data_IF_514842078157
#
_entry.id   IF_514842078157
#
_cell.length_a   1.000
_cell.length_b   1.000
_cell.length_c   1.000
_cell.angle_alpha   90.00
_cell.angle_beta   90.00
_cell.angle_gamma   90.00
#
_symmetry.space_group_name_H-M   'P 1'
#
loop_
_entity.id
_entity.type
_entity.pdbx_description
1 polymer ?
#
# COMPACT_ATOMS: atom_id res chain seq x y z
N UNK A 1 -59.41 36.69 -18.21
CA UNK A 1 -58.62 36.12 -16.69
C UNK A 1 -58.76 34.50 -17.29
N UNK A 2 -57.72 33.96 -17.59
CA UNK A 2 -56.48 33.51 -16.94
C UNK A 2 -55.60 33.01 -18.18
N UNK A 3 -54.26 33.69 -18.42
CA UNK A 3 -53.39 33.00 -18.60
C UNK A 3 -52.23 32.02 -17.66
N UNK A 4 -52.57 30.77 -18.07
CA UNK A 4 -52.12 29.64 -16.51
C UNK A 4 -50.41 30.00 -17.24
N UNK A 5 -49.84 30.34 -16.61
CA UNK A 5 -48.39 30.51 -16.14
C UNK A 5 -48.14 29.01 -15.72
N UNK A 6 -46.79 28.95 -16.32
CA UNK A 6 -45.86 27.12 -15.97
C UNK A 6 -45.69 27.30 -14.59
N UNK A 7 -46.54 26.33 -13.80
CA UNK A 7 -46.48 26.30 -12.12
C UNK A 7 -44.81 26.01 -11.45
N UNK A 8 -44.38 26.25 -10.41
CA UNK A 8 -43.40 26.89 -9.79
C UNK A 8 -42.38 24.93 -9.84
N UNK A 9 -43.07 24.05 -10.09
CA UNK A 9 -42.20 22.80 -10.11
C UNK A 9 -41.20 22.03 -11.45
N UNK A 10 -42.11 22.80 -12.47
CA UNK A 10 -41.08 22.11 -13.56
C UNK A 10 -39.73 22.60 -13.96
N UNK A 11 -38.84 23.69 -13.52
CA UNK A 11 -37.44 23.83 -13.64
C UNK A 11 -36.71 23.43 -12.68
N UNK A 12 -37.25 22.96 -11.59
CA UNK A 12 -36.25 22.49 -10.22
C UNK A 12 -36.33 20.88 -10.70
N UNK A 13 -37.44 20.44 -11.50
CA UNK A 13 -36.84 19.19 -11.88
C UNK A 13 -35.48 18.70 -12.94
N UNK A 14 -36.26 19.83 -13.70
CA UNK A 14 -34.90 19.85 -14.92
C UNK A 14 -33.69 19.85 -14.37
N UNK A 15 -33.47 21.21 -13.72
CA UNK A 15 -31.69 21.37 -13.29
C UNK A 15 -31.59 20.66 -12.25
N UNK A 16 -32.23 19.24 -11.47
CA UNK A 16 -31.83 18.12 -10.46
C UNK A 16 -31.24 17.08 -11.62
N UNK A 17 -31.88 16.75 -13.15
CA UNK A 17 -31.80 16.14 -13.79
C UNK A 17 -30.26 16.15 -14.37
N UNK A 18 -30.18 17.70 -14.52
CA UNK A 18 -28.98 17.99 -15.48
C UNK A 18 -28.01 18.04 -14.47
N UNK A 19 -27.70 18.60 -13.20
CA UNK A 19 -26.87 18.46 -12.25
C UNK A 19 -26.24 16.61 -11.90
N UNK A 20 -27.69 15.92 -12.05
CA UNK A 20 -27.21 14.45 -11.93
C UNK A 20 -26.32 14.14 -12.58
N UNK A 21 -26.83 14.27 -14.49
CA UNK A 21 -26.18 13.74 -15.14
C UNK A 21 -24.69 14.20 -15.56
N UNK A 22 -24.76 14.97 -14.98
CA UNK A 22 -23.24 15.76 -15.56
C UNK A 22 -22.32 15.44 -13.84
N UNK A 23 -22.69 15.06 -12.85
CA UNK A 23 -21.93 14.02 -12.08
C UNK A 23 -22.18 13.06 -11.90
N UNK A 24 -22.88 12.37 -13.01
CA UNK A 24 -22.71 10.78 -13.18
C UNK A 24 -21.43 10.95 -14.70
N UNK A 25 -21.45 11.58 -15.41
CA UNK A 25 -20.86 11.68 -16.42
C UNK A 25 -19.02 11.94 -15.75
N UNK A 26 -18.73 12.92 -14.71
CA UNK A 26 -17.92 13.22 -14.04
C UNK A 26 -17.24 12.02 -13.03
N UNK A 27 -18.16 11.26 -12.32
CA UNK A 27 -18.03 10.26 -11.74
C UNK A 27 -17.42 8.59 -12.67
N UNK A 28 -18.03 9.08 -13.96
CA UNK A 28 -17.45 7.80 -15.00
C UNK A 28 -16.26 8.22 -15.51
N UNK A 29 -15.58 9.83 -15.88
CA UNK A 29 -14.69 9.73 -16.09
C UNK A 29 -13.42 9.71 -14.97
N UNK A 30 -13.83 10.34 -13.77
CA UNK A 30 -13.21 9.96 -12.27
C UNK A 30 -12.62 8.24 -12.39
N UNK A 31 -13.74 7.36 -12.43
CA UNK A 31 -13.65 6.35 -12.15
C UNK A 31 -12.42 5.53 -13.72
N UNK A 32 -13.03 6.21 -15.00
CA UNK A 32 -11.96 5.45 -16.12
C UNK A 32 -10.27 6.44 -15.91
N UNK A 33 -10.35 7.45 -15.37
CA UNK A 33 -9.00 8.10 -14.89
C UNK A 33 -8.46 6.98 -13.68
N UNK A 34 -9.30 6.37 -12.61
CA UNK A 34 -8.59 5.83 -11.60
C UNK A 34 -8.12 4.41 -12.18
N UNK A 35 -8.83 3.72 -12.96
CA UNK A 35 -8.77 2.14 -13.55
C UNK A 35 -7.46 2.55 -14.60
N UNK A 36 -6.91 4.06 -15.26
CA UNK A 36 -6.23 4.20 -15.91
C UNK A 36 -4.72 4.77 -14.67
N UNK A 37 -5.14 5.08 -13.69
CA UNK A 37 -3.95 5.38 -13.17
C UNK A 37 -3.63 4.26 -11.93
N UNK A 38 -4.81 3.33 -11.58
CA UNK A 38 -4.73 2.49 -10.52
C UNK A 38 -5.21 0.99 -11.53
N UNK A 39 -4.41 0.39 -12.52
CA UNK A 39 -5.04 -1.29 -13.08
C UNK A 39 -5.42 -1.76 -11.97
N UNK A 40 -6.57 -2.37 -11.75
CA UNK A 40 -6.75 -3.73 -11.13
C UNK A 40 -5.82 -4.76 -11.30
N UNK A 41 -5.58 -5.29 -9.95
CA UNK A 41 -4.55 -6.22 -10.58
C UNK A 41 -5.11 -8.05 -11.46
N UNK A 42 -4.41 -8.43 -12.05
CA UNK A 42 -5.32 -9.19 -12.51
C UNK A 42 -5.44 -10.94 -12.27
N UNK A 43 -5.97 -11.58 -12.49
CA UNK A 43 -6.03 -12.81 -12.06
C UNK A 43 -4.95 -13.15 -12.30
N UNK A 44 -4.06 -14.22 -11.15
CA UNK A 44 -2.55 -14.62 -10.85
C UNK A 44 -1.60 -13.43 -10.76
N UNK A 45 -1.87 -12.30 -10.23
CA UNK A 45 -1.08 -11.64 -9.93
C UNK A 45 -0.14 -11.81 -9.05
N UNK A 46 1.37 -11.53 -9.32
CA UNK A 46 2.51 -11.60 -8.27
C UNK A 46 2.03 -10.82 -7.21
N UNK A 47 2.09 -11.59 -6.26
CA UNK A 47 1.50 -11.45 -4.70
C UNK A 47 3.11 -10.33 -3.85
N UNK A 48 2.95 -9.48 -3.49
CA UNK A 48 3.91 -8.15 -2.90
C UNK A 48 3.57 -8.02 -1.56
N UNK A 49 4.08 -8.25 -0.48
CA UNK A 49 3.88 -8.25 0.73
C UNK A 49 4.32 -7.16 1.06
N UNK A 50 4.42 -5.88 1.60
CA UNK A 50 5.51 -4.62 2.14
C UNK A 50 5.34 -4.60 3.77
N UNK A 51 6.56 -5.15 4.03
CA UNK A 51 6.36 -4.45 5.56
C UNK A 51 6.44 -3.31 6.45
N UNK A 52 5.52 -3.08 7.45
CA UNK A 52 6.18 -1.65 7.72
C UNK A 52 6.09 -1.80 9.17
N UNK A 53 7.11 -1.23 9.31
CA UNK A 53 7.84 -1.14 10.80
C UNK A 53 7.84 -0.19 11.50
N UNK A 54 7.52 0.06 13.16
CA UNK A 54 7.83 1.47 13.24
C UNK A 54 9.18 2.03 12.85
N UNK A 55 8.78 3.35 12.81
CA UNK A 55 9.82 4.21 11.82
C UNK A 55 10.03 4.37 11.08
N UNK A 56 9.15 3.59 10.18
CA UNK A 56 9.51 3.11 8.68
C UNK A 56 9.53 4.83 8.05
N UNK A 57 10.23 4.89 6.71
CA UNK A 57 10.00 6.31 6.18
C UNK A 57 8.69 5.98 5.00
N UNK A 58 8.18 6.85 4.95
CA UNK A 58 6.60 7.30 4.26
C UNK A 58 6.86 7.31 2.97
N UNK A 59 8.18 8.08 2.71
CA UNK A 59 8.27 8.08 0.99
C UNK A 59 8.67 6.80 0.68
N UNK A 60 9.55 5.97 1.40
CA UNK A 60 9.95 4.88 0.95
C UNK A 60 9.11 3.84 0.57
N UNK A 61 8.35 3.50 1.80
CA UNK A 61 7.00 2.84 2.01
C UNK A 61 6.17 2.61 0.92
N UNK A 62 6.18 4.19 0.37
CA UNK A 62 5.22 4.09 -1.05
C UNK A 62 6.08 4.17 -2.57
N UNK A 63 7.07 3.50 -2.55
CA UNK A 63 7.32 3.53 -3.50
C UNK A 63 7.09 2.13 -4.16
N UNK A 64 7.12 0.69 -3.72
CA UNK A 64 6.61 -0.62 -4.08
C UNK A 64 5.37 -0.44 -4.39
N UNK A 65 3.98 0.41 -4.01
CA UNK A 65 2.91 0.84 -4.62
C UNK A 65 3.31 1.25 -5.84
N UNK A 66 3.95 2.39 -6.46
CA UNK A 66 4.11 3.45 -7.35
C UNK A 66 5.26 2.72 -8.15
N UNK A 67 6.14 2.14 -8.27
CA UNK A 67 6.93 1.45 -9.01
C UNK A 67 5.70 -0.26 -9.50
N UNK A 68 5.48 -0.74 -8.64
CA UNK A 68 5.14 -2.28 -9.02
C UNK A 68 3.27 -2.08 -9.60
N UNK A 69 2.87 -1.14 -9.19
CA UNK A 69 1.37 -0.94 -9.24
C UNK A 69 1.07 -0.01 -10.25
N UNK A 70 2.37 0.34 -11.47
CA UNK A 70 2.09 1.00 -12.44
C UNK A 70 2.60 -0.36 -13.49
N UNK A 71 2.64 -1.26 -13.38
CA UNK A 71 3.21 -2.54 -14.07
C UNK A 71 1.70 -3.08 -14.62
N UNK A 72 0.92 -2.54 -15.17
CA UNK A 72 -0.24 -3.06 -15.95
C UNK A 72 -0.84 -4.28 -14.98
N UNK A 73 -1.07 -4.21 -13.43
CA UNK A 73 -1.68 -5.05 -12.66
C UNK A 73 -1.21 -6.42 -12.72
N UNK A 74 0.12 -6.40 -13.39
CA UNK A 74 1.18 -7.76 -12.46
C UNK A 74 1.01 -8.41 -11.74
N UNK A 75 1.22 -6.56 -10.79
CA UNK A 75 1.42 -7.13 -9.29
C UNK A 75 0.26 -6.86 -8.42
N UNK A 76 0.26 -7.61 -7.57
CA UNK A 76 -0.68 -6.95 -6.43
C UNK A 76 0.35 -6.66 -4.97
N UNK A 77 0.35 -5.34 -4.67
CA UNK A 77 0.88 -4.63 -3.48
C UNK A 77 0.13 -4.46 -2.54
N UNK A 78 0.62 -4.92 -1.18
CA UNK A 78 -0.09 -5.63 0.13
C UNK A 78 0.60 -4.56 1.42
N UNK A 79 0.22 -3.44 1.90
CA UNK A 79 1.04 -3.20 2.71
C UNK A 79 0.79 -3.68 4.35
N UNK A 80 1.29 -4.33 5.50
CA UNK A 80 1.31 -4.86 6.35
C UNK A 80 2.35 -4.60 7.35
N UNK A 81 1.34 -4.16 8.76
CA UNK A 81 1.83 -4.18 10.13
C UNK A 81 2.83 -5.24 10.45
N UNK A 82 3.74 -5.12 11.50
CA UNK A 82 4.09 -6.27 12.47
C UNK A 82 2.76 -7.00 12.98
N UNK A 83 1.39 -6.27 13.34
CA UNK A 83 0.51 -6.95 14.30
C UNK A 83 -0.87 -6.56 13.41
N UNK A 84 -0.74 -5.98 12.11
CA UNK A 84 -2.11 -5.06 11.90
C UNK A 84 -2.40 -4.04 12.81
N UNK A 85 -1.51 -3.17 13.28
CA UNK A 85 -1.84 -1.49 14.21
C UNK A 85 -1.47 -1.00 13.34
N UNK A 86 -1.79 0.48 13.62
CA UNK A 86 -1.08 1.50 12.76
C UNK A 86 0.03 1.72 13.14
N UNK A 87 0.91 2.02 12.27
CA UNK A 87 2.64 2.21 12.57
C UNK A 87 2.90 3.54 12.59
N UNK A 88 3.71 4.35 13.16
CA UNK A 88 4.38 5.44 13.57
C UNK A 88 5.63 5.50 12.55
N UNK A 89 5.81 6.42 11.56
CA UNK A 89 6.91 6.77 11.07
C UNK A 89 8.07 7.54 11.18
N UNK A 90 8.96 8.02 10.49
CA UNK A 90 10.16 8.54 10.76
C UNK A 90 9.70 9.82 11.29
N UNK A 91 8.28 10.30 10.27
CA UNK A 91 7.66 11.20 10.54
C UNK A 91 7.35 11.20 11.41
N UNK A 92 6.27 12.89 11.35
CA UNK A 92 5.37 12.76 12.36
C UNK A 92 3.97 12.59 11.87
N UNK A 93 4.22 11.47 11.23
CA UNK A 93 2.46 11.00 10.60
C UNK A 93 2.36 9.26 11.47
N UNK A 94 1.33 9.04 10.89
CA UNK A 94 0.95 7.55 11.35
C UNK A 94 0.55 6.89 9.95
N UNK A 95 0.97 5.72 9.88
CA UNK A 95 0.35 4.98 8.64
C UNK A 95 -0.65 4.10 9.06
N UNK A 96 -1.70 3.85 8.24
CA UNK A 96 -2.04 1.91 8.72
C UNK A 96 -2.22 1.27 7.87
N UNK A 97 -1.45 0.57 7.67
CA UNK A 97 -1.66 -0.60 6.74
C UNK A 97 -2.80 -1.64 6.77
N UNK A 98 -3.31 -2.12 5.41
CA UNK A 98 -4.32 -2.55 5.50
C UNK A 98 -4.53 -3.86 6.05
N UNK A 99 -3.56 -4.88 6.49
CA UNK A 99 -3.25 -5.83 6.44
C UNK A 99 -2.38 -6.04 7.87
N UNK A 100 -2.20 -7.25 8.56
CA UNK A 100 -1.41 -7.80 9.28
C UNK A 100 -0.48 -8.76 8.64
N UNK A 101 0.55 -9.20 9.59
CA UNK A 101 1.19 -10.00 9.14
C UNK A 101 1.61 -10.87 8.74
N UNK A 102 -0.25 -11.94 8.46
CA UNK A 102 -0.58 -13.05 7.54
C UNK A 102 -0.35 -12.76 6.58
N UNK A 103 -0.47 -11.67 5.53
CA UNK A 103 -0.20 -11.45 4.11
C UNK A 103 1.08 -11.96 3.51
N UNK A 104 2.36 -12.10 4.65
CA UNK A 104 3.36 -12.30 4.30
C UNK A 104 3.42 -14.09 3.84
N UNK A 105 2.90 -15.00 4.72
CA UNK A 105 2.74 -16.65 4.05
C UNK A 105 2.34 -16.58 2.81
N UNK A 106 1.47 -15.52 2.09
CA UNK A 106 0.95 -15.72 0.66
C UNK A 106 1.87 -15.01 -0.34
N UNK A 107 2.59 -14.30 0.01
CA UNK A 107 3.70 -13.61 -1.00
C UNK A 107 4.44 -14.25 -1.54
N UNK A 108 4.56 -13.52 -3.24
CA UNK A 108 5.41 -14.19 -3.59
C UNK A 108 6.99 -13.16 -3.58
N UNK A 109 6.90 -12.04 -3.47
CA UNK A 109 7.83 -11.34 -2.94
C UNK A 109 7.01 -10.73 -1.25
N UNK A 110 8.49 -10.37 -0.81
CA UNK A 110 8.30 -9.65 0.87
C UNK A 110 9.52 -8.74 0.66
N UNK A 111 8.67 -7.29 1.16
CA UNK A 111 9.59 -5.92 0.84
C UNK A 111 9.63 -5.70 2.10
N UNK A 112 11.21 -5.16 2.53
CA UNK A 112 11.36 -4.42 4.06
C UNK A 112 11.72 -3.33 3.18
N UNK A 113 11.14 -1.77 3.77
CA UNK A 113 11.38 -0.21 3.66
C UNK A 113 12.43 -0.19 4.59
N UNK A 114 13.03 0.99 4.56
CA UNK A 114 14.10 1.35 5.46
C UNK A 114 12.72 2.08 6.51
N UNK A 115 13.50 2.00 8.27
CA UNK A 115 12.46 2.25 9.14
C UNK A 115 14.15 3.23 10.35
N UNK A 116 13.79 3.35 10.69
CA UNK A 116 14.50 4.44 11.44
C UNK A 116 15.30 3.20 12.94
N UNK A 117 16.54 3.27 12.17
CA UNK A 117 17.36 2.01 13.22
C UNK A 117 18.20 3.05 14.26
N UNK A 118 18.79 2.25 14.93
CA UNK A 118 19.48 2.54 15.86
C UNK A 118 20.31 1.48 16.39
N UNK A 119 21.61 1.91 17.26
CA UNK A 119 22.35 0.77 17.36
C UNK A 119 21.97 -0.74 18.58
N UNK A 120 21.02 0.36 19.23
CA UNK A 120 19.90 -1.00 19.56
C UNK A 120 19.10 -1.58 18.92
N UNK A 121 18.56 -1.28 18.41
CA UNK A 121 17.79 -1.58 17.48
C UNK A 121 17.69 -2.47 16.17
N UNK A 122 19.33 -2.41 15.67
CA UNK A 122 20.19 -3.34 15.08
C UNK A 122 20.87 -4.03 15.91
N UNK A 123 21.47 -4.65 16.97
CA UNK A 123 21.48 -5.45 17.76
C UNK A 123 20.06 -6.56 18.38
N UNK A 124 19.43 -5.97 18.58
CA UNK A 124 18.27 -6.75 19.00
C UNK A 124 16.77 -6.28 18.31
N UNK A 125 15.99 -6.83 17.18
CA UNK A 125 14.99 -6.51 16.51
C UNK A 125 14.27 -6.71 17.25
N UNK A 126 12.94 -6.36 17.03
CA UNK A 126 11.77 -6.49 17.56
C UNK A 126 11.62 -8.14 17.29
N UNK A 127 10.64 -8.47 18.46
CA UNK A 127 10.47 -10.13 18.04
C UNK A 127 9.46 -10.06 17.15
N UNK A 128 8.51 -8.83 17.40
CA UNK A 128 7.02 -8.95 16.42
C UNK A 128 7.56 -9.09 15.37
N UNK A 129 8.62 -8.59 14.79
CA UNK A 129 9.35 -8.14 12.66
C UNK A 129 9.78 -9.41 12.98
N UNK A 130 10.91 -9.90 13.46
CA UNK A 130 11.12 -11.25 13.63
C UNK A 130 9.85 -12.38 13.60
N UNK A 131 9.33 -12.50 14.44
CA UNK A 131 8.05 -13.38 14.04
C UNK A 131 6.69 -12.99 13.13
N UNK A 132 7.04 -11.52 12.65
CA UNK A 132 6.40 -11.60 10.92
C UNK A 132 7.03 -12.56 9.76
N UNK A 133 8.45 -12.15 9.88
CA UNK A 133 9.46 -12.40 8.80
C UNK A 133 9.28 -13.96 8.62
N UNK A 134 9.33 -14.60 9.99
CA UNK A 134 9.05 -16.40 9.86
C UNK A 134 7.80 -16.47 9.42
N UNK A 135 7.03 -15.68 9.11
CA UNK A 135 5.66 -16.12 7.91
C UNK A 135 5.67 -16.32 6.69
N UNK A 136 7.05 -15.53 6.52
CA UNK A 136 7.73 -15.94 4.39
C UNK A 136 7.50 -17.38 4.20
N UNK A 137 7.05 -17.51 3.21
CA UNK A 137 7.25 -19.00 3.05
C UNK A 137 8.09 -19.47 2.27
N UNK A 138 8.83 -20.66 2.37
CA UNK A 138 10.23 -20.82 1.61
C UNK A 138 9.78 -20.95 -0.09
N UNK A 139 10.86 -20.26 -0.65
CA UNK A 139 10.76 -19.87 -2.31
C UNK A 139 10.30 -18.53 -2.50
N UNK A 140 9.56 -17.63 -1.59
CA UNK A 140 9.25 -16.08 -1.66
C UNK A 140 10.26 -15.39 -1.46
N UNK A 141 10.78 -14.13 -2.84
CA UNK A 141 11.80 -13.03 -2.56
C UNK A 141 11.69 -12.88 -1.63
N UNK A 142 13.17 -12.26 -0.90
CA UNK A 142 12.93 -10.85 0.06
C UNK A 142 13.96 -10.12 -0.31
N UNK A 143 13.62 -8.67 -0.13
CA UNK A 143 13.73 -7.46 -1.16
C UNK A 143 13.86 -6.40 0.49
N UNK A 144 15.10 -5.81 0.78
CA UNK A 144 15.31 -4.64 1.71
C UNK A 144 15.35 -3.37 0.76
N UNK A 145 15.17 -2.43 1.07
CA UNK A 145 15.27 -1.19 0.50
C UNK A 145 15.88 -0.35 2.02
N UNK A 146 17.18 0.17 1.27
CA UNK A 146 18.14 0.88 2.20
C UNK A 146 18.31 0.12 3.91
N UNK A 147 18.22 1.01 5.00
CA UNK A 147 17.98 0.22 6.34
C UNK A 147 17.22 -1.00 6.64
N UNK A 148 16.18 -1.26 5.01
CA UNK A 148 15.47 -2.74 6.03
C UNK A 148 16.45 -3.86 5.68
N UNK A 149 17.87 -4.01 5.37
CA UNK A 149 18.45 -4.82 5.26
C UNK A 149 19.22 -5.15 6.67
N UNK A 150 18.89 -4.14 7.69
CA UNK A 150 19.22 -4.85 8.92
C UNK A 150 18.30 -5.56 9.76
N UNK A 151 17.13 -5.49 9.38
CA UNK A 151 16.21 -6.35 9.78
C UNK A 151 16.22 -7.96 9.21
N UNK A 152 16.74 -8.00 7.95
CA UNK A 152 17.33 -9.42 7.18
C UNK A 152 18.43 -9.75 7.35
N UNK A 153 19.42 -9.01 7.62
CA UNK A 153 20.77 -9.56 8.49
C UNK A 153 20.87 -10.15 9.59
N UNK A 154 20.07 -9.49 10.67
CA UNK A 154 19.53 -10.24 12.17
C UNK A 154 18.57 -11.22 11.93
N UNK A 155 17.66 -11.14 11.46
CA UNK A 155 16.95 -12.67 10.86
C UNK A 155 17.93 -13.78 10.39
N UNK A 156 19.18 -13.58 10.26
CA UNK A 156 20.09 -14.22 9.32
C UNK A 156 20.34 -14.65 7.99
N UNK A 157 18.99 -13.58 7.21
CA UNK A 157 18.30 -13.83 5.96
C UNK A 157 19.72 -13.89 4.87
N UNK A 158 20.95 -12.92 5.29
CA UNK A 158 21.76 -12.51 4.71
C UNK A 158 22.88 -13.28 4.57
N UNK A 159 23.08 -14.17 5.55
CA UNK A 159 24.00 -14.74 5.98
C UNK A 159 25.16 -15.53 4.60
N UNK A 160 26.33 -15.21 4.08
CA UNK A 160 26.68 -16.10 3.26
C UNK A 160 26.47 -15.53 1.95
N UNK A 161 25.52 -14.45 1.64
CA UNK A 161 24.92 -13.23 0.63
C UNK A 161 25.44 -12.16 -0.19
N UNK A 162 25.57 -11.66 -0.52
CA UNK A 162 26.16 -10.30 -1.00
C UNK A 162 24.71 -9.54 -0.88
N UNK A 163 25.01 -8.75 -0.20
CA UNK A 163 23.80 -7.11 0.52
C UNK A 163 24.61 -5.92 0.13
N UNK A 164 23.54 -4.94 0.35
CA UNK A 164 23.86 -3.04 0.15
C UNK A 164 23.02 -3.07 0.98
N UNK A 165 23.57 -1.67 1.76
CA UNK A 165 22.36 -0.82 2.55
C UNK A 165 23.01 0.87 2.58
N UNK A 166 22.50 1.42 2.63
CA UNK A 166 23.15 2.92 3.05
C UNK A 166 23.71 2.61 4.44
#
# INVERSE_FOLDING_TARGET
>A
MLAVGPGPGHGKKVILRYIRAMLADAAARAAELDRLMRPAPRPGAHQVAVLALDGVYPFELGIPHRVLGSADGRYEVRSASVDGRPVRTDSDLTVTPAHGPEVLADADTVIVPPYAVTAASAAVPDPRALAALARVRPGARLVSICTGAFLLAAAGLLDGRRATTH
#
